data_IF_989086212978
#
_entry.id   IF_989086212978
#
_cell.length_a   1.000
_cell.length_b   1.000
_cell.length_c   1.000
_cell.angle_alpha   90.00
_cell.angle_beta   90.00
_cell.angle_gamma   90.00
#
_symmetry.space_group_name_H-M   'P 1'
#
loop_
_entity.id
_entity.type
_entity.pdbx_description
1 polymer ?
#
# COMPACT_ATOMS: atom_id res chain seq x y z
N UNK A 1 3.49 12.69 7.54
CA UNK A 1 3.18 12.85 5.96
C UNK A 1 1.94 11.59 6.04
N UNK A 2 1.53 11.91 4.61
CA UNK A 2 0.24 11.06 4.16
C UNK A 2 0.59 9.93 3.43
N UNK A 3 0.03 8.82 3.56
CA UNK A 3 0.05 7.89 2.81
C UNK A 3 -1.36 6.89 2.45
N UNK A 4 -1.31 6.86 0.76
CA UNK A 4 -2.26 6.62 0.13
C UNK A 4 -1.52 4.94 0.12
N UNK A 5 -3.00 4.25 0.37
CA UNK A 5 -2.58 2.72 0.13
C UNK A 5 -3.63 2.18 -0.94
N UNK A 6 -3.13 1.48 -1.83
CA UNK A 6 -3.68 0.87 -3.25
C UNK A 6 -3.26 -0.69 -3.20
N UNK A 7 -4.73 -1.58 -2.59
CA UNK A 7 -4.51 -2.85 -2.91
C UNK A 7 -4.55 -3.37 -4.54
N UNK A 8 -3.59 -4.39 -4.54
CA UNK A 8 -4.05 -4.89 -6.48
C UNK A 8 -5.49 -5.11 -6.48
N UNK A 9 -6.19 -5.17 -6.94
CA UNK A 9 -7.26 -5.68 -7.35
C UNK A 9 -7.29 -7.34 -7.97
N UNK A 10 -7.62 -8.44 -6.98
CA UNK A 10 -7.73 -9.86 -7.31
C UNK A 10 -8.98 -9.61 -8.46
N UNK A 11 -8.59 -9.75 -9.83
CA UNK A 11 -9.35 -10.14 -11.07
C UNK A 11 -10.88 -11.06 -10.01
N UNK A 12 -12.51 -10.38 -10.50
CA UNK A 12 -13.51 -11.36 -9.90
C UNK A 12 -13.70 -12.40 -10.75
N UNK A 13 -13.03 -12.54 -11.64
CA UNK A 13 -13.44 -13.32 -12.66
C UNK A 13 -12.38 -15.12 -12.49
N UNK A 14 -12.63 -15.31 -10.85
CA UNK A 14 -11.63 -16.92 -10.85
C UNK A 14 -11.40 -17.47 -11.82
N UNK A 15 -10.53 -17.81 -12.26
CA UNK A 15 -9.33 -19.19 -12.73
C UNK A 15 -8.02 -18.99 -12.71
N UNK A 16 -7.22 -19.41 -12.44
CA UNK A 16 -5.73 -19.81 -12.76
C UNK A 16 -5.31 -18.26 -12.40
N UNK A 17 -4.02 -18.86 -11.86
CA UNK A 17 -2.76 -17.85 -11.37
C UNK A 17 -2.85 -16.59 -12.54
N UNK A 18 -3.23 -15.60 -12.20
CA UNK A 18 -2.53 -14.92 -13.36
C UNK A 18 -1.44 -13.88 -12.45
N UNK A 19 -0.06 -15.29 -12.86
CA UNK A 19 1.29 -14.04 -12.92
C UNK A 19 0.88 -13.21 -13.02
N UNK A 20 1.14 -11.93 -12.36
CA UNK A 20 0.93 -10.57 -12.49
C UNK A 20 2.25 -10.69 -13.06
N UNK A 21 2.25 -9.89 -14.37
CA UNK A 21 3.38 -9.62 -14.93
C UNK A 21 4.01 -8.16 -14.53
N UNK A 22 5.18 -8.06 -13.67
CA UNK A 22 6.17 -7.11 -13.15
C UNK A 22 6.25 -6.34 -14.51
N UNK A 23 6.08 -4.96 -14.56
CA UNK A 23 5.90 -3.90 -15.41
C UNK A 23 6.42 -2.76 -15.01
N UNK A 24 7.99 -2.70 -14.70
CA UNK A 24 8.46 -1.41 -13.86
C UNK A 24 8.32 -0.54 -15.01
N UNK A 25 8.55 -0.64 -16.55
CA UNK A 25 8.58 -0.05 -17.53
C UNK A 25 7.12 1.42 -17.76
N UNK A 26 5.60 0.97 -16.90
CA UNK A 26 5.06 1.89 -17.11
C UNK A 26 4.29 2.22 -15.69
N UNK A 27 4.42 3.53 -16.12
CA UNK A 27 4.52 4.48 -15.08
C UNK A 27 3.20 4.02 -13.77
N UNK A 28 3.00 4.34 -12.73
CA UNK A 28 2.01 4.01 -12.17
C UNK A 28 0.82 4.61 -12.11
N UNK A 29 0.81 5.85 -12.74
CA UNK A 29 -0.43 6.70 -12.95
C UNK A 29 -1.09 6.13 -13.69
N UNK A 30 -1.01 5.23 -14.68
CA UNK A 30 -0.80 4.66 -16.08
C UNK A 30 -1.63 3.46 -15.48
N UNK A 31 -1.26 2.51 -14.18
CA UNK A 31 -2.10 1.45 -13.48
C UNK A 31 -2.53 1.28 -12.39
N UNK A 32 -3.03 2.82 -12.17
CA UNK A 32 -3.73 2.95 -11.08
C UNK A 32 -5.25 2.39 -11.27
N UNK A 33 -5.56 2.41 -12.03
CA UNK A 33 -7.05 1.19 -12.18
C UNK A 33 -7.09 0.15 -11.88
N UNK A 34 -6.05 -0.73 -12.36
CA UNK A 34 -5.91 -2.45 -11.91
C UNK A 34 -5.75 -2.15 -10.14
N UNK A 35 -5.82 -0.67 -9.64
CA UNK A 35 -6.09 -0.99 -7.61
C UNK A 35 -7.43 -0.77 -7.32
N UNK A 36 -7.45 -0.86 -6.09
CA UNK A 36 -8.50 -0.37 -5.41
C UNK A 36 -7.70 0.68 -3.89
N UNK A 37 -8.14 1.82 -3.96
CA UNK A 37 -7.50 3.09 -3.07
C UNK A 37 -8.78 2.23 -1.74
N UNK A 38 -7.39 1.89 -0.88
CA UNK A 38 -8.19 1.44 0.35
C UNK A 38 -7.94 2.19 1.50
N UNK A 39 -7.13 2.84 1.82
CA UNK A 39 -6.58 3.63 3.19
C UNK A 39 -5.71 4.79 2.77
N UNK A 40 -6.31 5.70 3.37
CA UNK A 40 -4.91 6.98 3.54
C UNK A 40 -5.01 6.77 4.99
N UNK A 41 -3.71 6.61 5.53
CA UNK A 41 -2.98 7.04 6.55
C UNK A 41 -2.32 8.13 6.95
N UNK A 42 -2.37 8.51 7.71
CA UNK A 42 -1.65 9.71 8.39
C UNK A 42 -0.33 8.83 9.47
N UNK A 43 1.12 9.06 9.27
CA UNK A 43 1.83 9.17 10.15
C UNK A 43 2.93 10.00 10.30
N UNK A 44 3.35 10.32 11.51
CA UNK A 44 4.42 10.93 11.94
C UNK A 44 5.44 10.24 11.73
N UNK A 45 6.80 11.15 10.62
CA UNK A 45 7.29 10.46 10.09
C UNK A 45 8.47 11.65 9.54
N UNK A 46 9.61 11.40 9.91
CA UNK A 46 10.81 12.47 9.68
C UNK A 46 11.04 12.21 8.09
N UNK A 47 11.05 11.00 7.35
CA UNK A 47 11.02 10.95 5.69
C UNK A 47 10.20 9.93 5.57
N UNK A 48 10.61 9.41 4.16
CA UNK A 48 9.48 8.60 3.44
C UNK A 48 9.62 7.17 3.32
N UNK A 49 10.62 6.60 3.76
CA UNK A 49 11.39 5.60 4.76
C UNK A 49 10.42 4.83 5.69
N UNK A 50 10.78 5.88 6.78
CA UNK A 50 10.12 5.45 7.72
C UNK A 50 8.63 5.49 7.93
N UNK A 51 8.42 6.34 6.81
CA UNK A 51 6.81 6.78 6.85
C UNK A 51 5.75 5.76 6.31
N UNK A 52 6.83 4.59 4.86
CA UNK A 52 6.71 3.49 4.41
C UNK A 52 6.44 2.21 5.60
N UNK A 53 7.46 2.19 6.08
CA UNK A 53 7.44 0.88 7.00
C UNK A 53 6.51 1.60 8.48
N UNK A 54 5.89 2.43 8.69
CA UNK A 54 5.39 2.43 9.68
C UNK A 54 3.52 2.44 9.14
N UNK A 55 3.34 2.58 8.13
CA UNK A 55 2.31 2.38 7.35
C UNK A 55 2.15 0.49 7.19
N UNK A 56 3.06 -0.03 6.48
CA UNK A 56 2.89 -0.89 6.16
C UNK A 56 3.02 -1.92 7.38
N UNK A 57 3.71 -2.18 8.50
CA UNK A 57 3.51 -2.90 9.60
C UNK A 57 2.15 -2.48 10.06
N UNK A 58 1.86 -1.10 10.21
CA UNK A 58 0.26 -0.69 10.13
C UNK A 58 -0.50 -2.22 9.43
N UNK A 59 -0.15 -2.20 8.42
CA UNK A 59 -1.56 -2.74 7.52
C UNK A 59 -0.87 -4.64 7.32
N UNK A 60 0.21 -4.80 8.40
CA UNK A 60 0.98 -5.71 8.06
C UNK A 60 -0.37 -6.60 9.18
N UNK A 61 -0.41 -5.97 10.84
CA UNK A 61 -1.01 -6.91 11.39
C UNK A 61 -2.31 -5.61 11.67
N UNK A 62 -3.31 -6.76 11.13
CA UNK A 62 -5.19 -5.91 11.04
C UNK A 62 -4.58 -5.03 11.92
N UNK A 63 -5.22 -4.10 11.48
CA UNK A 63 -4.70 -2.85 12.07
C UNK A 63 -5.80 -1.98 13.56
N UNK A 64 -4.82 -2.41 14.80
CA UNK A 64 -5.88 -2.33 16.07
C UNK A 64 -5.12 -0.76 16.64
N UNK A 65 -6.03 0.27 16.85
CA UNK A 65 -5.46 1.45 17.18
C UNK A 65 -4.10 1.57 18.42
N UNK A 66 -4.23 -0.06 19.23
CA UNK A 66 -3.24 0.23 19.92
C UNK A 66 -1.75 0.47 20.10
N UNK A 67 -1.80 -0.37 18.18
CA UNK A 67 -0.09 -0.83 18.50
C UNK A 67 0.31 0.75 17.21
N UNK A 68 -0.31 1.60 17.34
CA UNK A 68 -0.28 3.10 15.90
C UNK A 68 -0.12 3.97 17.17
N UNK A 69 1.05 3.89 17.73
CA UNK A 69 1.82 5.16 18.34
C UNK A 69 2.20 6.68 17.65
N UNK A 70 1.49 6.26 16.02
CA UNK A 70 1.51 7.66 15.08
C UNK A 70 0.64 7.57 14.27
N UNK A 71 -0.31 6.59 14.35
CA UNK A 71 -1.56 6.80 13.13
C UNK A 71 -2.54 7.34 13.41
N UNK A 72 -3.12 8.87 12.71
CA UNK A 72 -4.11 9.47 13.63
C UNK A 72 -5.61 9.09 12.82
N UNK A 73 -5.70 8.55 11.71
CA UNK A 73 -6.55 8.22 10.84
C UNK A 73 -6.52 6.96 9.88
N UNK A 74 -7.35 6.13 10.09
CA UNK A 74 -7.81 5.33 8.75
C UNK A 74 -9.43 5.37 8.16
N UNK A 75 -9.32 5.52 7.10
CA UNK A 75 -10.61 6.09 6.22
C UNK A 75 -11.27 4.77 5.42
N UNK A 76 -11.36 3.75 6.17
CA UNK A 76 -12.06 2.46 5.91
C UNK A 76 -12.67 1.54 6.95
N UNK A 77 -13.73 1.11 7.72
CA UNK A 77 -13.45 0.00 8.61
C UNK A 77 -13.09 -1.44 8.45
N UNK A 78 -12.45 -1.69 7.09
CA UNK A 78 -11.99 -2.94 6.98
C UNK A 78 -10.87 -2.81 5.92
N UNK A 79 -10.01 -2.29 6.12
CA UNK A 79 -8.56 -2.68 5.58
C UNK A 79 -7.67 -3.89 5.77
N UNK A 80 -7.62 -4.52 4.52
CA UNK A 80 -7.12 -5.72 4.60
C UNK A 80 -5.75 -5.81 4.58
N UNK A 81 -4.86 -6.85 4.75
CA UNK A 81 -3.77 -6.61 5.16
C UNK A 81 -3.13 -6.65 3.74
N UNK A 82 -1.57 -5.60 4.03
CA UNK A 82 -1.03 -5.25 2.64
C UNK A 82 -0.27 -6.34 2.20
N UNK A 83 0.24 -6.61 0.97
CA UNK A 83 0.89 -7.83 0.41
C UNK A 83 2.01 -7.27 -0.76
N UNK A 84 2.45 -8.29 -0.97
CA UNK A 84 3.57 -8.45 -2.05
C UNK A 84 2.77 -7.58 -3.34
N UNK A 85 3.24 -6.43 -4.24
CA UNK A 85 2.56 -5.81 -5.44
C UNK A 85 1.52 -5.20 -5.15
N UNK A 86 1.33 -4.48 -3.59
CA UNK A 86 0.23 -3.54 -3.24
C UNK A 86 1.24 -1.92 -3.43
N UNK A 87 0.59 -1.62 -3.65
CA UNK A 87 1.05 0.24 -3.94
C UNK A 87 1.10 1.02 -2.58
N UNK A 88 1.46 1.94 -1.75
CA UNK A 88 1.76 2.96 -1.08
C UNK A 88 2.49 4.03 -1.69
N UNK A 89 1.42 4.94 -1.81
CA UNK A 89 2.04 6.66 -2.42
C UNK A 89 2.33 7.57 -1.17
N UNK A 90 3.55 8.11 -1.10
CA UNK A 90 3.66 8.87 -0.02
C UNK A 90 4.82 10.06 -0.91
N UNK A 91 3.86 11.39 -0.38
CA UNK A 91 4.17 12.79 -0.82
C UNK A 91 4.42 12.44 -2.29
N UNK A 92 3.03 11.98 -3.09
CA UNK A 92 3.52 11.49 -4.32
C UNK A 92 4.10 10.56 -5.53
N UNK A 93 5.04 10.15 -4.48
CA UNK A 93 5.71 8.99 -4.93
C UNK A 93 5.01 7.66 -4.54
N UNK A 94 5.11 6.83 -5.83
CA UNK A 94 4.94 5.21 -5.48
C UNK A 94 5.45 4.60 -5.36
N UNK A 95 5.19 3.80 -4.50
CA UNK A 95 6.09 1.93 -3.99
C UNK A 95 5.75 1.02 -3.64
N UNK A 96 5.74 0.28 -4.46
CA UNK A 96 5.43 -1.34 -4.74
C UNK A 96 5.83 -1.92 -3.66
N UNK A 97 4.78 -2.76 -2.82
CA UNK A 97 5.67 -3.58 -1.72
C UNK A 97 6.00 -5.12 -2.47
N UNK A 98 7.80 -4.86 -1.69
CA UNK A 98 8.15 -6.36 -2.68
C UNK A 98 8.53 -6.85 -1.47
N UNK A 99 8.97 -8.55 -1.90
CA UNK A 99 9.47 -8.95 -0.97
C UNK A 99 11.00 -8.72 0.01
N UNK A 100 10.75 -8.38 1.33
CA UNK A 100 11.93 -7.72 2.01
C UNK A 100 11.72 -6.06 2.36
N UNK A 101 11.02 -5.36 1.18
CA UNK A 101 10.83 -4.09 0.90
C UNK A 101 9.81 -3.67 0.44
N UNK A 102 10.28 -1.77 -0.43
CA UNK A 102 9.74 -1.09 -1.33
C UNK A 102 10.16 -0.70 -2.58
N UNK A 103 9.96 -0.92 -3.77
CA UNK A 103 10.53 -0.58 -4.50
C UNK A 103 9.98 1.17 -5.62
N UNK A 104 10.48 1.81 -5.29
CA UNK A 104 9.79 2.44 -6.35
C UNK A 104 9.70 2.89 -7.87
N UNK A 105 8.63 2.98 -8.11
CA UNK A 105 7.72 2.91 -9.51
C UNK A 105 7.04 4.37 -9.91
#
# INVERSE_FOLDING_TARGET
>A
MTVEVYHRQHSPTGTGYNVFEERPDVAWSDRQHEYERSATVEVEAPDRRDALRRTFRLMRHKPSTTDSGAVVKLYRDSVRRSSIGDVLVVDGAAYEVQDGGFERI
#
